data_IF_751508431021
#
_entry.id   IF_751508431021
#
_cell.length_a   1.000
_cell.length_b   1.000
_cell.length_c   1.000
_cell.angle_alpha   90.00
_cell.angle_beta   90.00
_cell.angle_gamma   90.00
#
_symmetry.space_group_name_H-M   'P 1'
#
loop_
_entity.id
_entity.type
_entity.pdbx_description
1 polymer ?
#
# COMPACT_ATOMS: atom_id res chain seq x y z
N UNK A 1 -28.66 -2.61 -7.48
CA UNK A 1 -28.42 -1.71 -9.02
C UNK A 1 -27.48 -2.07 -9.18
N UNK A 2 -26.03 -1.98 -8.99
CA UNK A 2 -24.60 -1.93 -9.12
C UNK A 2 -24.86 -3.26 -9.94
N UNK A 3 -24.99 -4.25 -9.19
CA UNK A 3 -24.89 -6.17 -9.64
C UNK A 3 -25.45 -6.20 -10.97
N UNK A 4 -26.67 -5.53 -11.00
CA UNK A 4 -27.68 -5.81 -12.40
C UNK A 4 -26.80 -4.80 -13.63
N UNK A 5 -26.24 -3.93 -13.14
CA UNK A 5 -25.39 -3.33 -14.41
C UNK A 5 -24.30 -3.80 -14.84
N UNK A 6 -23.47 -4.93 -14.23
CA UNK A 6 -22.76 -5.54 -13.86
C UNK A 6 -22.84 -6.89 -15.00
N UNK A 7 -24.73 -7.27 -15.33
CA UNK A 7 -25.36 -8.59 -16.09
C UNK A 7 -25.25 -9.22 -14.52
N UNK A 8 -25.50 -9.23 -13.78
CA UNK A 8 -25.12 -10.42 -12.11
C UNK A 8 -26.57 -10.16 -12.08
N UNK A 9 -27.47 -11.40 -12.19
CA UNK A 9 -28.79 -11.48 -11.71
C UNK A 9 -29.22 -11.72 -10.05
N UNK A 10 -30.12 -11.69 -9.94
CA UNK A 10 -30.33 -11.34 -8.66
C UNK A 10 -30.31 -13.00 -7.52
N UNK A 11 -30.16 -13.84 -8.19
CA UNK A 11 -29.98 -15.37 -8.15
C UNK A 11 -28.42 -15.68 -7.46
N UNK A 12 -27.68 -14.95 -8.05
CA UNK A 12 -25.93 -14.92 -8.11
C UNK A 12 -25.64 -14.22 -7.24
N UNK A 13 -26.10 -13.33 -6.24
CA UNK A 13 -25.54 -12.76 -5.23
C UNK A 13 -26.27 -12.65 -3.70
N UNK A 14 -26.04 -12.77 -2.56
CA UNK A 14 -26.65 -12.53 -1.37
C UNK A 14 -25.53 -10.89 -0.66
N UNK A 15 -26.76 -10.10 -0.68
CA UNK A 15 -26.04 -9.03 0.32
C UNK A 15 -27.36 -8.67 1.66
N UNK A 16 -26.23 -8.13 2.97
CA UNK A 16 -26.65 -8.19 3.85
C UNK A 16 -26.24 -7.40 4.50
N UNK A 17 -27.26 -6.33 5.27
CA UNK A 17 -26.96 -5.43 5.82
C UNK A 17 -26.41 -5.60 7.40
N UNK A 18 -25.38 -4.67 7.66
CA UNK A 18 -25.37 -5.11 8.88
C UNK A 18 -23.35 -4.44 9.32
N UNK A 19 -23.62 -4.42 11.09
CA UNK A 19 -21.44 -4.49 11.15
C UNK A 19 -20.83 -5.92 10.71
N UNK A 20 -20.28 -5.80 9.97
CA UNK A 20 -19.35 -6.96 9.69
C UNK A 20 -18.92 -7.77 11.06
N UNK A 21 -18.36 -6.84 11.81
CA UNK A 21 -17.26 -7.16 12.83
C UNK A 21 -18.09 -7.44 13.93
N UNK A 22 -19.42 -7.19 14.29
CA UNK A 22 -20.06 -6.62 15.22
C UNK A 22 -21.37 -8.08 15.01
N UNK A 23 -21.87 -8.19 14.02
CA UNK A 23 -23.13 -8.75 13.50
C UNK A 23 -22.94 -9.54 12.26
N UNK A 24 -21.88 -10.65 12.53
CA UNK A 24 -21.47 -11.19 11.34
C UNK A 24 -22.58 -12.02 10.59
N UNK A 25 -22.29 -11.60 9.18
CA UNK A 25 -23.21 -12.51 8.46
C UNK A 25 -22.65 -13.70 7.76
N UNK A 26 -23.28 -14.68 6.98
CA UNK A 26 -23.15 -15.79 5.90
C UNK A 26 -22.26 -16.71 6.98
N UNK A 27 -22.51 -16.72 8.33
CA UNK A 27 -22.04 -17.77 9.22
C UNK A 27 -22.31 -19.47 8.47
N UNK A 28 -23.23 -19.65 7.78
CA UNK A 28 -23.82 -20.94 7.19
C UNK A 28 -23.00 -20.88 5.79
N UNK A 29 -22.73 -19.82 5.38
CA UNK A 29 -22.48 -20.09 3.56
C UNK A 29 -20.93 -20.12 3.72
N UNK A 30 -20.25 -19.81 4.63
CA UNK A 30 -18.49 -20.28 4.91
C UNK A 30 -18.40 -21.85 4.71
N UNK A 31 -17.07 -22.12 4.78
CA UNK A 31 -16.32 -21.20 3.79
C UNK A 31 -16.19 -21.21 2.19
N UNK A 32 -15.49 -19.77 2.29
CA UNK A 32 -15.21 -19.55 0.74
C UNK A 32 -13.89 -19.61 0.27
N UNK A 33 -13.93 -19.86 -0.78
CA UNK A 33 -12.75 -20.25 -2.10
C UNK A 33 -12.08 -18.89 -2.47
N UNK A 34 -12.96 -17.80 -2.31
CA UNK A 34 -12.06 -16.20 -2.86
C UNK A 34 -12.74 -15.91 -2.05
N UNK A 35 -11.77 -14.94 -1.05
CA UNK A 35 -12.25 -13.45 -0.75
C UNK A 35 -11.46 -12.14 -1.08
N UNK A 36 -12.32 -10.75 -1.45
CA UNK A 36 -11.56 -9.79 -2.04
C UNK A 36 -12.39 -8.79 -1.15
N UNK A 37 -11.75 -7.77 -0.89
CA UNK A 37 -12.25 -6.66 0.26
C UNK A 37 -11.18 -5.63 0.14
N UNK A 38 -12.04 -4.37 -0.04
CA UNK A 38 -11.31 -2.98 0.53
C UNK A 38 -11.99 -2.49 1.89
N UNK A 39 -11.87 -3.11 3.11
CA UNK A 39 -12.76 -2.32 3.87
C UNK A 39 -12.31 -1.21 4.30
N UNK A 40 -12.57 -0.26 5.53
CA UNK A 40 -12.83 1.01 5.49
C UNK A 40 -11.45 1.03 6.39
N UNK A 41 -10.64 2.39 6.05
CA UNK A 41 -9.22 2.31 6.72
C UNK A 41 -9.34 2.76 8.02
N UNK A 42 -8.47 2.50 8.80
CA UNK A 42 -8.39 2.85 10.30
C UNK A 42 -9.86 3.49 11.28
N UNK A 43 -11.02 2.72 10.80
CA UNK A 43 -12.19 3.23 11.50
C UNK A 43 -11.75 2.89 13.06
N UNK A 44 -12.38 3.50 13.99
CA UNK A 44 -13.24 2.79 15.38
C UNK A 44 -13.52 2.49 15.37
N UNK A 45 -13.89 0.99 16.03
CA UNK A 45 -14.84 -0.07 16.41
C UNK A 45 -14.98 -0.50 17.82
N UNK A 46 -15.63 -1.00 18.30
CA UNK A 46 -16.03 -1.52 19.70
C UNK A 46 -14.42 -2.28 20.15
N UNK A 47 -13.86 -3.56 19.45
CA UNK A 47 -12.56 -4.01 20.01
C UNK A 47 -12.84 -4.54 21.20
N UNK A 48 -11.94 -4.01 22.31
CA UNK A 48 -12.16 -4.13 23.53
C UNK A 48 -12.95 -3.78 24.73
N UNK A 49 -13.90 -2.62 24.25
CA UNK A 49 -14.76 -2.88 25.04
C UNK A 49 -16.55 -3.90 24.99
N UNK A 50 -16.22 -4.63 24.16
CA UNK A 50 -17.18 -6.02 23.97
C UNK A 50 -16.15 -6.78 24.88
N UNK A 51 -16.11 -7.54 25.69
CA UNK A 51 -15.70 -8.38 26.18
C UNK A 51 -15.64 -9.81 25.40
N UNK A 52 -16.80 -10.02 24.74
CA UNK A 52 -17.02 -11.47 24.54
C UNK A 52 -16.14 -11.79 23.07
N UNK A 53 -15.80 -10.51 22.26
CA UNK A 53 -14.69 -10.38 21.35
C UNK A 53 -13.45 -11.08 21.09
N UNK A 54 -12.92 -11.29 22.53
CA UNK A 54 -11.40 -11.85 22.48
C UNK A 54 -11.83 -13.46 22.13
N UNK A 55 -13.20 -13.60 22.68
CA UNK A 55 -13.64 -15.39 22.43
C UNK A 55 -13.88 -15.55 21.52
N UNK A 56 -14.38 -14.57 20.30
CA UNK A 56 -14.66 -14.67 19.29
C UNK A 56 -14.10 -15.46 17.55
N UNK A 57 -14.22 -16.85 17.41
CA UNK A 57 -13.75 -17.31 16.72
C UNK A 57 -12.77 -16.99 15.49
N UNK A 58 -13.02 -15.73 14.80
CA UNK A 58 -12.65 -14.93 14.37
C UNK A 58 -10.86 -14.56 14.97
N UNK A 59 -11.48 -13.76 16.59
CA UNK A 59 -10.06 -13.38 16.42
C UNK A 59 -9.56 -13.69 18.17
N UNK A 60 -10.26 -15.02 18.63
CA UNK A 60 -9.40 -15.74 19.45
C UNK A 60 -8.22 -16.23 18.96
N UNK A 61 -7.80 -16.64 18.02
CA UNK A 61 -6.73 -17.38 17.55
C UNK A 61 -5.61 -16.96 17.34
N UNK A 62 -5.85 -15.04 17.03
CA UNK A 62 -4.27 -14.29 17.68
C UNK A 62 -3.93 -14.07 18.76
N UNK A 63 -5.11 -14.47 19.77
CA UNK A 63 -4.91 -14.12 21.29
C UNK A 63 -4.95 -12.71 21.37
N UNK A 64 -5.19 -11.55 20.46
CA UNK A 64 -5.23 -10.14 20.97
C UNK A 64 -6.75 -9.56 20.00
N UNK A 65 -6.92 -8.72 20.31
CA UNK A 65 -8.13 -8.01 19.29
C UNK A 65 -6.91 -6.91 18.73
N UNK A 66 -7.69 -6.25 16.95
CA UNK A 66 -6.93 -5.27 16.74
C UNK A 66 -7.54 -3.74 17.30
N UNK A 67 -6.68 -2.84 17.79
CA UNK A 67 -7.37 -1.98 18.15
C UNK A 67 -8.01 -0.82 18.21
N UNK A 68 -9.38 -0.81 19.20
CA UNK A 68 -10.32 0.09 19.11
C UNK A 68 -10.08 1.39 18.05
N UNK A 69 -9.47 1.95 17.81
CA UNK A 69 -9.05 2.83 17.21
C UNK A 69 -8.50 2.69 15.71
N UNK A 70 -8.57 1.46 15.66
CA UNK A 70 -8.08 0.99 14.21
C UNK A 70 -8.63 -0.19 14.10
N UNK A 71 -9.71 -0.29 12.92
CA UNK A 71 -10.43 -1.80 13.21
C UNK A 71 -10.06 -2.76 11.71
N UNK A 72 -8.72 -2.05 11.11
CA UNK A 72 -8.07 -2.79 10.21
C UNK A 72 -7.64 -4.37 9.99
N UNK A 73 -6.78 -4.91 10.90
CA UNK A 73 -6.88 -6.39 11.20
C UNK A 73 -7.50 -6.91 12.13
N UNK A 74 -8.87 -6.17 12.21
CA UNK A 74 -10.45 -6.94 12.71
C UNK A 74 -10.75 -7.28 11.51
N UNK A 75 -10.98 -6.74 10.28
CA UNK A 75 -11.54 -7.28 8.92
C UNK A 75 -10.53 -8.07 8.30
N UNK A 76 -9.44 -7.71 9.01
CA UNK A 76 -8.11 -9.23 8.24
C UNK A 76 -8.34 -10.80 8.53
N UNK A 77 -8.63 -10.29 10.00
CA UNK A 77 -8.55 -11.76 11.31
C UNK A 77 -10.45 -12.36 10.39
N UNK A 78 -11.45 -11.78 10.42
CA UNK A 78 -12.86 -11.83 9.65
C UNK A 78 -12.69 -12.52 8.40
N UNK A 79 -12.42 -11.43 7.46
CA UNK A 79 -11.92 -12.34 5.93
C UNK A 79 -10.64 -13.93 6.60
N UNK A 80 -10.45 -14.01 7.10
CA UNK A 80 -9.49 -15.27 7.36
C UNK A 80 -10.29 -16.01 7.80
N UNK A 81 -10.97 -15.84 8.89
CA UNK A 81 -11.73 -17.06 9.62
C UNK A 81 -12.56 -17.14 8.74
N UNK A 82 -13.34 -16.88 7.92
CA UNK A 82 -14.16 -17.01 6.84
C UNK A 82 -13.69 -18.06 4.99
N UNK A 83 -12.39 -17.54 5.03
CA UNK A 83 -11.99 -18.24 4.29
C UNK A 83 -11.73 -19.74 4.29
N UNK A 84 -11.72 -20.49 3.14
CA UNK A 84 -11.18 -22.14 3.03
C UNK A 84 -10.00 -22.33 3.20
N UNK A 85 -10.05 -23.76 3.69
CA UNK A 85 -8.67 -24.63 3.47
C UNK A 85 -7.51 -24.09 2.29
N UNK A 86 -8.46 -24.39 1.12
CA UNK A 86 -7.59 -23.87 0.18
C UNK A 86 -7.69 -22.58 -0.90
N UNK A 87 -8.48 -22.10 0.37
CA UNK A 87 -9.05 -20.11 -0.44
C UNK A 87 -7.91 -18.84 -0.25
N UNK A 88 -8.12 -18.41 -1.24
CA UNK A 88 -7.37 -17.27 -0.77
C UNK A 88 -8.21 -15.89 -0.71
N UNK A 89 -7.45 -14.81 -0.48
CA UNK A 89 -8.22 -13.28 -0.04
C UNK A 89 -7.19 -12.80 -0.29
N UNK A 90 -7.65 -11.62 -1.08
CA UNK A 90 -6.58 -10.48 -1.64
C UNK A 90 -7.37 -9.26 -0.67
N UNK A 91 -6.97 -8.49 0.09
CA UNK A 91 -7.37 -7.17 0.98
C UNK A 91 -6.55 -5.79 0.54
N UNK A 92 -7.65 -5.00 0.36
CA UNK A 92 -7.12 -3.60 0.24
C UNK A 92 -6.58 -2.89 1.66
N UNK A 93 -5.39 -2.64 2.12
CA UNK A 93 -5.33 -2.37 3.60
C UNK A 93 -4.42 -1.17 3.51
N UNK A 94 -4.72 -0.02 4.50
CA UNK A 94 -3.41 0.91 5.07
C UNK A 94 -2.54 0.49 5.25
N UNK A 95 -1.33 1.32 4.64
CA UNK A 95 0.01 0.75 4.95
C UNK A 95 0.93 0.48 6.37
N UNK A 96 0.04 1.60 7.22
CA UNK A 96 0.79 1.53 8.30
C UNK A 96 0.37 0.00 9.02
N UNK A 97 -0.24 -0.32 8.90
CA UNK A 97 -0.49 -1.65 9.45
C UNK A 97 0.14 -2.91 9.38
N UNK A 98 1.02 -2.52 8.37
CA UNK A 98 2.21 -3.73 8.28
C UNK A 98 3.34 -3.28 9.41
N UNK A 99 3.70 -2.39 9.90
CA UNK A 99 5.01 -1.77 10.31
C UNK A 99 4.47 -1.56 11.94
N UNK A 100 3.29 -0.95 12.06
CA UNK A 100 3.53 -0.53 13.41
C UNK A 100 3.37 -1.67 14.78
N UNK A 101 3.56 -1.31 15.80
CA UNK A 101 3.59 -2.16 17.12
C UNK A 101 2.49 -3.06 17.65
N UNK A 102 2.85 -3.39 18.99
CA UNK A 102 1.28 -3.29 19.71
C UNK A 102 0.66 -4.38 19.34
N UNK A 103 -0.39 -4.31 19.32
CA UNK A 103 -1.86 -5.17 19.06
C UNK A 103 -1.62 -5.34 17.39
N UNK A 104 -1.47 -5.02 16.96
CA UNK A 104 -1.29 -5.20 15.57
C UNK A 104 0.05 -5.43 14.63
N UNK A 105 1.46 -5.49 15.28
CA UNK A 105 2.25 -6.74 15.89
C UNK A 105 2.15 -7.89 15.87
N UNK A 106 1.66 -8.06 17.03
CA UNK A 106 1.23 -9.70 17.39
C UNK A 106 -0.24 -10.21 16.65
N UNK A 107 -0.97 -10.04 15.61
CA UNK A 107 -1.42 -10.44 14.80
C UNK A 107 -0.83 -10.49 13.71
N UNK A 108 0.20 -9.40 12.83
CA UNK A 108 1.35 -10.01 11.83
C UNK A 108 1.34 -11.01 12.50
N UNK A 109 2.49 -11.39 13.63
CA UNK A 109 3.36 -12.29 13.95
C UNK A 109 2.18 -13.73 13.89
N UNK A 110 0.75 -13.65 14.50
CA UNK A 110 -0.50 -14.60 13.86
C UNK A 110 -0.32 -15.01 13.23
N UNK A 111 -0.48 -14.24 11.72
CA UNK A 111 -0.54 -14.50 10.44
C UNK A 111 0.75 -15.18 9.57
N UNK A 112 1.57 -14.52 10.49
CA UNK A 112 3.29 -14.96 9.80
C UNK A 112 3.67 -15.85 10.48
N UNK A 113 3.13 -16.61 11.56
CA UNK A 113 3.60 -17.76 12.25
C UNK A 113 2.46 -19.42 11.74
N UNK A 114 1.93 -18.88 11.63
CA UNK A 114 0.73 -19.72 10.93
C UNK A 114 0.92 -19.90 9.30
N UNK A 115 1.58 -19.19 8.89
CA UNK A 115 1.69 -19.53 7.06
C UNK A 115 0.45 -18.59 6.58
N UNK A 116 -0.22 -18.19 6.75
CA UNK A 116 -1.13 -17.43 5.93
C UNK A 116 -0.84 -16.25 4.94
N UNK A 117 0.02 -15.64 5.24
CA UNK A 117 0.55 -14.51 4.56
C UNK A 117 1.28 -15.02 3.14
N UNK A 118 0.62 -14.61 2.30
CA UNK A 118 1.49 -15.33 0.95
C UNK A 118 1.98 -14.02 0.42
N UNK A 119 1.23 -12.65 -0.30
CA UNK A 119 2.28 -11.80 -0.95
C UNK A 119 1.78 -9.94 0.00
N UNK A 120 2.80 -9.69 -0.22
CA UNK A 120 2.22 -8.21 0.19
C UNK A 120 3.05 -7.25 -1.21
N UNK A 121 1.88 -6.71 -1.52
CA UNK A 121 1.61 -5.95 -3.10
C UNK A 121 1.50 -4.27 -2.23
N UNK A 122 2.42 -3.43 -2.36
CA UNK A 122 3.10 -1.76 -3.00
C UNK A 122 1.96 -1.28 -3.62
N UNK A 123 1.30 -0.51 -3.68
CA UNK A 123 0.82 0.16 -5.05
C UNK A 123 0.90 1.58 -5.33
N UNK A 124 0.97 2.18 -5.91
CA UNK A 124 0.98 3.37 -6.30
C UNK A 124 0.36 4.64 -5.61
N UNK A 125 0.78 5.34 -4.96
CA UNK A 125 -0.77 6.97 -4.52
C UNK A 125 -1.33 6.97 -5.03
N UNK A 126 -2.38 7.50 -5.04
CA UNK A 126 -3.59 8.41 -5.59
C UNK A 126 -4.19 7.35 -6.64
N UNK A 127 -4.21 6.23 -6.20
CA UNK A 127 -5.20 5.42 -7.02
C UNK A 127 -6.82 5.05 -6.90
N UNK A 128 -6.97 5.70 -5.66
CA UNK A 128 -8.54 5.74 -5.35
C UNK A 128 -9.10 7.39 -5.16
N UNK A 129 -10.16 7.54 -5.68
CA UNK A 129 -10.82 8.72 -5.58
C UNK A 129 -10.96 9.19 -4.22
N UNK A 130 -10.83 10.74 -3.88
CA UNK A 130 -10.40 11.28 -2.86
C UNK A 130 -9.90 11.36 -1.76
N UNK A 131 -8.64 10.29 -2.23
CA UNK A 131 -7.36 10.12 -1.54
C UNK A 131 -6.10 10.10 -2.20
N UNK A 132 -5.37 10.70 -1.84
CA UNK A 132 -3.81 10.59 -2.00
C UNK A 132 -2.94 9.13 -1.80
N UNK A 133 -3.29 8.62 -0.49
CA UNK A 133 -2.76 7.90 0.44
C UNK A 133 -2.48 6.82 -0.89
N UNK A 134 -1.32 6.03 -0.60
CA UNK A 134 -0.82 4.96 -1.08
C UNK A 134 -1.58 3.63 -0.58
N UNK A 135 -1.75 2.72 -1.04
CA UNK A 135 -2.70 1.29 -0.43
C UNK A 135 -1.73 0.14 -0.65
N UNK A 136 -1.72 -0.40 0.07
CA UNK A 136 -1.32 -2.20 0.27
C UNK A 136 -1.80 -3.11 -0.37
N UNK A 137 -2.09 -4.44 -0.78
CA UNK A 137 -2.38 -5.20 -1.00
C UNK A 137 -2.24 -6.59 -0.44
N UNK A 138 -3.12 -7.27 0.90
CA UNK A 138 -2.64 -8.06 1.52
C UNK A 138 -3.11 -9.38 1.31
N UNK A 139 -2.42 -10.31 0.43
CA UNK A 139 -2.76 -11.74 0.44
C UNK A 139 -2.65 -12.75 1.29
N UNK A 140 -3.66 -13.07 1.60
CA UNK A 140 -3.76 -14.59 2.69
C UNK A 140 -4.30 -15.66 1.79
N UNK A 141 -3.96 -16.78 1.90
CA UNK A 141 -3.83 -17.99 1.65
C UNK A 141 -3.72 -19.38 2.80
N UNK A 142 -4.38 -20.18 3.11
CA UNK A 142 -4.71 -21.25 4.30
C UNK A 142 -3.68 -22.28 3.25
N UNK A 143 -3.27 -22.32 2.16
CA UNK A 143 -2.91 -23.26 1.25
C UNK A 143 -1.33 -23.45 0.33
N UNK A 144 -0.56 -22.67 1.35
CA UNK A 144 1.19 -22.21 1.13
C UNK A 144 1.26 -23.79 0.98
N UNK A 145 2.33 -23.68 0.25
CA UNK A 145 3.09 -25.48 0.54
C UNK A 145 4.72 -24.84 0.98
N UNK A 146 5.41 -23.36 1.33
CA UNK A 146 6.66 -22.78 1.21
C UNK A 146 6.33 -21.87 2.33
N UNK A 147 7.26 -21.68 3.39
CA UNK A 147 7.49 -20.30 4.49
C UNK A 147 7.72 -19.60 3.51
N UNK A 148 7.90 -18.87 2.58
CA UNK A 148 8.36 -17.84 2.02
C UNK A 148 7.10 -16.51 2.20
N UNK A 149 7.23 -15.34 2.33
CA UNK A 149 6.64 -14.26 1.96
C UNK A 149 6.95 -13.21 1.01
N UNK A 150 6.12 -13.21 -0.31
CA UNK A 150 6.59 -12.64 -1.46
C UNK A 150 5.96 -10.98 -1.28
N UNK A 151 7.40 -10.08 -1.55
CA UNK A 151 6.78 -8.49 -1.23
C UNK A 151 7.07 -7.86 -2.43
N UNK A 152 6.27 -7.25 -2.87
CA UNK A 152 5.98 -7.20 -4.67
C UNK A 152 5.67 -5.03 -4.55
N UNK A 153 6.77 -4.50 -4.60
CA UNK A 153 6.38 -3.07 -5.01
C UNK A 153 6.06 -2.32 -6.07
N UNK A 154 5.21 -2.09 -6.52
CA UNK A 154 4.16 -1.79 -7.88
C UNK A 154 3.93 -0.16 -7.75
N UNK A 155 4.70 0.30 -6.49
CA UNK A 155 4.30 2.08 -6.13
C UNK A 155 4.66 2.87 -7.28
N UNK A 156 5.58 2.53 -8.17
CA UNK A 156 5.90 2.86 -9.23
C UNK A 156 5.60 2.74 -10.53
N UNK A 157 4.31 1.48 -10.65
CA UNK A 157 3.70 0.96 -11.64
C UNK A 157 2.32 1.89 -12.03
N UNK A 158 2.27 3.03 -12.53
CA UNK A 158 1.43 3.72 -12.92
C UNK A 158 1.41 4.61 -13.93
N UNK A 159 0.25 5.05 -14.46
CA UNK A 159 0.22 5.99 -15.13
C UNK A 159 -0.37 7.10 -14.79
N UNK A 160 0.09 8.14 -15.02
CA UNK A 160 -0.21 10.00 -14.46
C UNK A 160 -1.72 10.19 -14.78
N UNK A 161 -2.60 10.29 -14.76
CA UNK A 161 -3.75 11.35 -15.44
C UNK A 161 -3.85 12.52 -14.54
N UNK A 162 -4.55 13.52 -14.62
CA UNK A 162 -4.74 15.10 -14.45
C UNK A 162 -5.15 14.92 -13.03
N UNK A 163 -5.73 14.44 -12.18
CA UNK A 163 -6.15 13.94 -10.74
C UNK A 163 -5.47 13.12 -9.93
N UNK A 164 -5.51 12.07 -10.63
CA UNK A 164 -5.12 10.70 -10.33
C UNK A 164 -3.95 9.74 -11.27
N UNK A 165 -3.35 8.68 -10.26
CA UNK A 165 -3.28 7.88 -11.04
C UNK A 165 -4.16 6.53 -11.51
N UNK A 166 -3.55 5.81 -12.44
CA UNK A 166 -4.17 4.69 -13.05
C UNK A 166 -3.29 3.71 -13.41
N UNK A 167 -4.31 2.13 -12.83
CA UNK A 167 -3.14 0.95 -13.36
C UNK A 167 -3.62 0.78 -14.23
N UNK A 168 -2.76 0.53 -15.53
CA UNK A 168 -3.28 -0.09 -17.27
C UNK A 168 -2.95 -1.18 -17.00
N UNK A 169 -3.45 -2.06 -17.72
CA UNK A 169 -3.90 -3.79 -18.14
C UNK A 169 -2.32 -4.27 -18.23
N UNK A 170 -1.30 -3.60 -18.86
CA UNK A 170 -0.13 -3.82 -18.51
C UNK A 170 0.68 -3.80 -17.15
N UNK A 171 0.43 -2.40 -16.25
CA UNK A 171 0.59 -2.88 -15.20
C UNK A 171 0.45 -4.41 -13.93
N UNK A 172 -0.76 -4.44 -14.69
CA UNK A 172 -1.87 -5.48 -14.32
C UNK A 172 -1.16 -6.55 -14.34
N UNK A 173 -0.92 -6.86 -15.65
CA UNK A 173 -0.49 -7.86 -15.85
C UNK A 173 1.22 -8.03 -15.80
N UNK A 174 1.69 -7.20 -15.56
CA UNK A 174 3.44 -7.26 -14.58
C UNK A 174 3.11 -7.66 -13.22
N UNK A 175 2.37 -7.53 -12.63
CA UNK A 175 2.45 -7.59 -10.83
C UNK A 175 1.73 -8.93 -10.84
N UNK A 176 0.92 -9.19 -11.90
CA UNK A 176 0.44 -10.77 -11.85
C UNK A 176 1.48 -11.88 -12.41
N UNK A 177 2.20 -11.47 -13.48
CA UNK A 177 3.80 -12.60 -13.65
C UNK A 177 4.35 -12.55 -12.61
N UNK A 178 4.88 -11.77 -11.68
CA UNK A 178 5.60 -11.93 -10.61
C UNK A 178 5.25 -12.39 -9.51
N UNK A 179 3.48 -12.38 -9.33
CA UNK A 179 3.24 -12.87 -8.31
C UNK A 179 2.66 -14.19 -8.35
N UNK A 180 2.91 -14.81 -9.94
CA UNK A 180 2.67 -16.23 -9.79
C UNK A 180 3.94 -16.56 -10.51
N UNK A 181 4.98 -15.87 -10.89
CA UNK A 181 6.35 -16.91 -11.06
C UNK A 181 7.14 -16.77 -9.25
N UNK A 182 6.78 -16.20 -8.65
CA UNK A 182 7.26 -15.64 -7.10
C UNK A 182 8.84 -15.65 -7.21
N UNK A 183 9.37 -15.43 -8.30
CA UNK A 183 10.56 -15.14 -8.45
C UNK A 183 11.23 -13.57 -8.21
N UNK A 184 12.44 -13.39 -8.00
CA UNK A 184 12.79 -12.33 -7.51
C UNK A 184 13.52 -11.54 -8.54
N UNK A 185 12.84 -10.30 -8.59
CA UNK A 185 13.34 -8.89 -9.14
C UNK A 185 13.34 -7.92 -8.92
N UNK A 186 14.56 -7.43 -9.15
CA UNK A 186 15.72 -5.95 -8.65
C UNK A 186 14.29 -5.24 -8.61
N UNK A 187 14.29 -4.23 -7.54
CA UNK A 187 13.14 -3.31 -7.24
C UNK A 187 12.04 -3.50 -7.93
N UNK A 188 11.92 -4.60 -7.84
CA UNK A 188 10.02 -4.70 -7.98
C UNK A 188 9.81 -6.03 -6.84
N UNK A 189 10.55 -7.31 -7.24
CA UNK A 189 9.98 -8.16 -6.28
C UNK A 189 10.77 -8.75 -5.60
N UNK A 190 10.82 -9.63 -4.16
CA UNK A 190 11.17 -10.24 -3.29
C UNK A 190 10.96 -11.20 -2.47
N UNK A 191 11.36 -12.71 -2.38
CA UNK A 191 10.71 -13.45 -1.69
C UNK A 191 11.19 -13.82 -0.25
N UNK A 192 10.81 -13.40 0.52
CA UNK A 192 11.62 -13.52 1.73
C UNK A 192 10.82 -14.53 2.40
N UNK A 193 12.07 -15.52 3.21
CA UNK A 193 11.95 -16.43 4.31
C UNK A 193 11.47 -15.86 5.70
N UNK A 194 10.77 -17.09 5.80
CA UNK A 194 9.98 -16.59 6.93
C UNK A 194 10.98 -16.00 8.37
N UNK A 195 11.90 -16.77 8.70
CA UNK A 195 13.22 -15.77 9.65
C UNK A 195 13.66 -15.31 9.59
N UNK A 196 13.27 -14.31 8.34
CA UNK A 196 13.72 -12.69 7.92
C UNK A 196 13.07 -12.01 8.53
N UNK A 197 11.63 -12.58 7.87
CA UNK A 197 10.65 -12.02 8.42
C UNK A 197 10.30 -11.89 10.23
N UNK A 198 10.38 -13.36 10.79
CA UNK A 198 10.20 -13.33 12.01
C UNK A 198 11.57 -12.13 12.94
N UNK A 199 12.74 -11.80 12.10
CA UNK A 199 13.33 -11.53 12.78
C UNK A 199 13.80 -9.90 12.70
N UNK A 200 12.92 -9.49 11.92
CA UNK A 200 12.21 -7.99 11.44
C UNK A 200 10.82 -7.76 12.14
N UNK A 201 10.74 -8.14 13.43
CA UNK A 201 9.65 -7.64 14.16
C UNK A 201 8.54 -8.03 13.60
N UNK A 202 8.07 -9.22 12.77
CA UNK A 202 6.64 -9.25 11.81
C UNK A 202 6.25 -8.71 11.36
N UNK A 203 7.36 -7.04 10.86
CA UNK A 203 7.56 -6.37 9.77
C UNK A 203 6.89 -6.57 8.23
N UNK A 204 5.73 -6.44 7.32
CA UNK A 204 5.53 -6.83 6.43
C UNK A 204 5.23 -5.40 5.45
N UNK A 205 5.76 -4.65 5.95
CA UNK A 205 6.29 -3.42 5.28
C UNK A 205 7.11 -3.70 3.70
N UNK A 206 6.55 -3.17 2.26
CA UNK A 206 7.45 -3.84 1.37
C UNK A 206 8.78 -2.70 1.00
N UNK A 207 9.01 -2.03 1.78
CA UNK A 207 10.34 -1.03 1.69
C UNK A 207 11.39 -1.81 2.53
N UNK A 208 10.91 -2.58 3.67
CA UNK A 208 11.82 -3.61 3.99
C UNK A 208 12.58 -4.37 3.51
N UNK A 209 11.80 -4.67 2.50
CA UNK A 209 12.79 -5.92 2.05
C UNK A 209 13.39 -5.67 0.18
N UNK A 210 12.05 -4.69 -0.59
CA UNK A 210 12.70 -4.18 -1.81
C UNK A 210 12.73 -3.33 -1.87
N UNK A 211 14.27 -2.99 -2.18
CA UNK A 211 14.66 -1.66 -2.42
C UNK A 211 14.44 -1.25 -3.57
N UNK A 212 13.88 0.14 -3.28
CA UNK A 212 13.74 0.99 -4.30
C UNK A 212 14.82 2.12 -5.35
N UNK A 213 14.02 1.65 -6.71
CA UNK A 213 15.21 2.05 -7.86
C UNK A 213 15.57 3.39 -7.43
N UNK A 214 17.15 3.97 -7.12
CA UNK A 214 17.47 4.86 -7.37
C UNK A 214 17.21 5.83 -8.64
N UNK A 215 16.44 6.65 -8.31
CA UNK A 215 15.89 7.70 -9.51
C UNK A 215 16.64 9.11 -9.11
N UNK A 216 17.90 8.71 -8.40
CA UNK A 216 18.32 10.63 -8.22
C UNK A 216 19.43 10.71 -9.27
N UNK A 217 18.94 11.78 -10.08
CA UNK A 217 19.76 12.27 -11.03
C UNK A 217 21.39 12.29 -10.53
N UNK A 218 22.38 11.66 -10.79
CA UNK A 218 23.63 11.96 -10.84
C UNK A 218 24.26 13.43 -11.25
N UNK A 219 23.96 14.14 -10.68
CA UNK A 219 24.34 15.82 -10.62
C UNK A 219 25.69 15.62 -10.51
N UNK A 220 26.46 16.13 -11.77
CA UNK A 220 27.76 16.64 -11.91
C UNK A 220 27.76 17.90 -11.16
N UNK A 221 28.39 18.21 -9.94
CA UNK A 221 28.71 19.17 -9.24
C UNK A 221 29.58 19.69 -10.28
N UNK A 222 30.36 19.52 -10.50
CA UNK A 222 31.20 20.44 -11.50
C UNK A 222 31.07 21.01 -12.43
N UNK A 223 29.74 20.71 -13.46
CA UNK A 223 28.99 20.96 -14.40
C UNK A 223 27.99 21.59 -13.85
N UNK A 224 27.75 21.53 -12.43
CA UNK A 224 26.64 22.91 -12.44
C UNK A 224 27.05 23.96 -11.89
N UNK A 225 28.28 23.79 -11.19
CA UNK A 225 28.77 24.88 -10.90
C UNK A 225 29.27 25.74 -11.95
N UNK A 226 29.57 25.41 -13.15
CA UNK A 226 30.16 25.69 -13.83
C UNK A 226 29.07 26.84 -14.70
N UNK A 227 27.83 25.55 -14.74
CA UNK A 227 26.41 26.59 -15.08
C UNK A 227 25.74 27.81 -14.23
N UNK A 228 26.17 27.44 -12.92
CA UNK A 228 25.84 28.33 -11.48
C UNK A 228 26.78 29.96 -12.05
N UNK A 229 28.26 29.32 -11.91
CA UNK A 229 29.02 30.98 -12.62
C UNK A 229 28.11 31.48 -13.57
N UNK A 230 28.10 30.78 -14.80
CA UNK A 230 27.54 31.43 -16.23
C UNK A 230 26.17 32.44 -15.99
N UNK A 231 25.29 31.65 -15.28
CA UNK A 231 24.04 32.55 -14.78
C UNK A 231 24.41 33.63 -13.95
N UNK A 232 25.25 33.69 -13.14
CA UNK A 232 25.53 34.63 -12.41
C UNK A 232 26.23 36.05 -13.05
N UNK A 233 27.14 35.06 -13.84
CA UNK A 233 27.59 36.88 -14.59
C UNK A 233 26.91 36.87 -16.03
N UNK A 234 25.88 36.46 -16.04
CA UNK A 234 24.76 36.64 -17.03
C UNK A 234 23.85 37.76 -16.28
N UNK A 235 23.43 37.68 -15.03
CA UNK A 235 22.79 38.43 -14.14
C UNK A 235 23.26 39.55 -13.93
N UNK A 236 24.50 39.45 -13.40
CA UNK A 236 25.71 40.96 -13.13
C UNK A 236 25.67 41.58 -14.59
N UNK A 237 25.46 41.14 -15.65
CA UNK A 237 25.55 41.84 -16.91
C UNK A 237 24.43 42.42 -17.48
N UNK A 238 23.42 41.80 -16.78
CA UNK A 238 21.87 42.43 -17.00
C UNK A 238 21.47 43.33 -15.98
N UNK A 239 22.36 43.51 -14.71
CA UNK A 239 22.16 44.37 -13.51
C UNK A 239 22.85 45.84 -14.27
N UNK A 240 24.43 45.28 -14.72
CA UNK A 240 24.86 46.81 -15.38
C UNK A 240 23.94 46.96 -16.60
N UNK A 241 23.48 46.50 -17.33
CA UNK A 241 22.49 47.01 -18.48
C UNK A 241 21.47 47.83 -18.16
N UNK A 242 20.85 47.06 -17.17
CA UNK A 242 19.72 47.88 -16.28
C UNK A 242 19.84 49.48 -15.73
N UNK A 243 21.26 49.57 -15.30
CA UNK A 243 21.70 50.70 -14.45
C UNK A 243 21.99 52.16 -14.99
N UNK A 244 22.42 51.45 -16.72
CA UNK A 244 22.94 52.38 -17.57
C UNK A 244 21.20 52.42 -18.27
N UNK A 245 20.18 52.22 -18.69
CA UNK A 245 18.74 52.63 -18.90
C UNK A 245 18.37 53.33 -17.55
N UNK A 246 18.71 53.20 -16.80
CA UNK A 246 18.05 54.01 -15.82
C UNK A 246 18.97 55.52 -15.31
N UNK A 247 20.22 55.58 -15.67
CA UNK A 247 20.94 56.65 -15.67
C UNK A 247 20.77 56.89 -17.09
N UNK A 248 20.14 57.10 -17.80
CA UNK A 248 19.70 57.65 -19.25
C UNK A 248 18.15 58.23 -18.88
N UNK A 249 17.73 57.54 -18.20
CA UNK A 249 16.46 57.70 -17.43
C UNK A 249 16.24 59.12 -16.98
N UNK A 250 16.78 59.13 -15.81
CA UNK A 250 17.02 60.36 -14.78
C UNK A 250 17.84 61.34 -15.29
N UNK A 251 18.69 61.32 -16.41
CA UNK A 251 19.63 62.37 -17.19
C UNK A 251 20.77 62.15 -16.20
N UNK A 252 21.23 61.40 -15.71
CA UNK A 252 22.82 61.52 -14.81
C UNK A 252 23.49 60.94 -16.71
N UNK A 253 24.97 61.89 -15.88
CA UNK A 253 25.92 61.44 -17.07
C UNK A 253 26.62 60.74 -16.34
N UNK A 254 26.68 59.16 -17.07
CA UNK A 254 27.92 57.63 -16.23
C UNK A 254 29.50 58.89 -17.12
N UNK A 255 30.18 58.96 -15.29
CA UNK A 255 31.32 59.27 -15.45
C UNK A 255 31.83 57.81 -15.76
N UNK A 256 32.84 58.13 -16.97
CA UNK A 256 33.59 57.12 -17.14
C UNK A 256 34.70 56.90 -16.63
#
# INVERSE_FOLDING_TARGET
>A
MNMFLHNINYDKFNMQLGNTLTDPHFLDDKPFDAIVSNPPYSVKWIGSDDPTLINDDRFAPAGVLAPKSKADFAFVLHALSYLSSKGRAAIVCFPAIFYRGGAEQKIRQYLVDNNYVETVISLAPNLFFGTTIAVTILVLSKHKTDTTTQFIDASGLFKKDTNTNTLTNEHIQQIMAVFDSKENVDHLAKSVPFEQVATNDYNLSVSSYVDAKDTREVVDITQLNAELKTTVAKIDQLRTDIDVIVAEIEGEELEA
#
